data_IF_149791313044
#
_entry.id   IF_149791313044
#
_cell.length_a   1.000
_cell.length_b   1.000
_cell.length_c   1.000
_cell.angle_alpha   90.00
_cell.angle_beta   90.00
_cell.angle_gamma   90.00
#
_symmetry.space_group_name_H-M   'P 1'
#
loop_
_entity.id
_entity.type
_entity.pdbx_description
1 polymer ?
#
# COMPACT_ATOMS: atom_id res chain seq x y z
N UNK A 1 -28.92 -2.90 31.37
CA UNK A 1 -27.83 -3.76 30.89
C UNK A 1 -26.42 -3.91 31.34
N UNK A 2 -25.41 -2.64 31.03
CA UNK A 2 -24.47 -2.21 31.56
C UNK A 2 -23.86 -2.15 33.21
N UNK A 3 -25.11 -1.24 33.64
CA UNK A 3 -25.14 -1.03 35.06
C UNK A 3 -24.88 -2.54 35.82
N UNK A 4 -25.41 -3.63 35.19
CA UNK A 4 -25.10 -4.90 35.43
C UNK A 4 -23.81 -5.50 35.61
N UNK A 5 -23.16 -5.26 34.86
CA UNK A 5 -21.34 -5.88 34.73
C UNK A 5 -20.82 -5.50 35.92
N UNK A 6 -20.98 -3.73 35.71
CA UNK A 6 -20.05 -3.16 37.02
C UNK A 6 -20.26 -3.57 38.11
N UNK A 7 -21.76 -3.66 38.86
CA UNK A 7 -22.45 -3.95 39.76
C UNK A 7 -21.76 -5.57 40.21
N UNK A 8 -22.31 -6.01 39.06
CA UNK A 8 -22.16 -7.79 39.21
C UNK A 8 -20.56 -8.08 39.47
N UNK A 9 -19.81 -7.44 38.60
CA UNK A 9 -18.18 -7.14 39.15
C UNK A 9 -17.72 -7.20 40.55
N UNK A 10 -18.27 -5.79 40.90
CA UNK A 10 -17.83 -5.05 42.31
C UNK A 10 -18.60 -6.21 43.32
N UNK A 11 -19.76 -6.69 42.81
CA UNK A 11 -20.16 -7.76 43.64
C UNK A 11 -19.39 -9.22 43.80
N UNK A 12 -18.80 -9.99 42.59
CA UNK A 12 -17.91 -10.61 42.76
C UNK A 12 -16.87 -10.51 43.60
N UNK A 13 -16.06 -9.65 43.29
CA UNK A 13 -15.01 -9.05 44.22
C UNK A 13 -15.35 -8.66 45.38
N UNK A 14 -16.14 -8.33 46.07
CA UNK A 14 -16.74 -8.23 47.48
C UNK A 14 -16.66 -9.47 48.06
N UNK A 15 -17.79 -10.43 47.64
CA UNK A 15 -17.40 -11.81 48.20
C UNK A 15 -16.56 -12.62 48.11
N UNK A 16 -15.35 -12.15 46.91
CA UNK A 16 -13.97 -12.54 47.23
C UNK A 16 -12.97 -11.90 48.24
N UNK A 17 -13.14 -10.82 48.73
CA UNK A 17 -12.86 -10.18 49.61
C UNK A 17 -13.43 -11.12 51.17
N UNK A 18 -14.24 -10.83 50.96
CA UNK A 18 -14.74 -11.64 52.39
C UNK A 18 -14.38 -12.88 52.52
N UNK A 19 -14.52 -13.45 51.70
CA UNK A 19 -13.64 -15.17 51.90
C UNK A 19 -12.29 -14.70 52.26
N UNK A 20 -11.47 -13.82 51.48
CA UNK A 20 -10.12 -14.06 52.18
C UNK A 20 -10.14 -13.34 53.55
N UNK A 21 -10.81 -12.89 54.38
CA UNK A 21 -11.23 -12.43 55.98
C UNK A 21 -11.33 -11.03 55.45
N UNK A 22 -11.64 -9.99 54.31
CA UNK A 22 -11.50 -8.72 54.46
C UNK A 22 -13.09 -8.48 55.09
N UNK A 23 -13.14 -7.22 55.90
CA UNK A 23 -14.45 -6.55 55.82
C UNK A 23 -15.34 -5.32 54.99
N UNK A 24 -16.40 -5.00 55.34
CA UNK A 24 -16.87 -4.10 54.15
C UNK A 24 -16.67 -3.16 55.66
N UNK A 25 -16.48 -2.18 54.94
CA UNK A 25 -16.33 -0.58 55.79
C UNK A 25 -17.40 0.72 55.04
N UNK A 26 -17.66 0.34 53.71
CA UNK A 26 -19.16 1.07 53.58
C UNK A 26 -20.11 0.25 52.51
N UNK A 27 -21.18 0.86 52.22
CA UNK A 27 -22.08 0.59 51.29
C UNK A 27 -21.01 0.68 49.88
N UNK A 28 -21.32 0.10 49.11
CA UNK A 28 -21.15 0.33 47.48
C UNK A 28 -22.13 1.47 46.80
N UNK A 29 -20.97 2.66 46.76
CA UNK A 29 -21.52 4.01 45.94
C UNK A 29 -21.53 4.03 44.54
N UNK A 30 -22.26 4.03 43.61
CA UNK A 30 -22.10 4.52 42.48
C UNK A 30 -22.68 6.12 41.98
N UNK A 31 -21.18 6.81 41.88
CA UNK A 31 -21.40 8.26 41.44
C UNK A 31 -22.00 8.53 39.97
N UNK A 32 -21.83 7.79 39.09
CA UNK A 32 -22.29 7.47 37.79
C UNK A 32 -23.82 7.05 37.99
N UNK A 33 -24.46 8.05 37.88
CA UNK A 33 -26.31 7.35 37.47
C UNK A 33 -26.15 6.83 36.06
N UNK A 34 -27.62 6.21 36.09
CA UNK A 34 -27.60 5.74 34.98
C UNK A 34 -26.56 5.51 33.35
N UNK A 35 -25.92 5.03 33.42
CA UNK A 35 -24.97 4.98 32.47
C UNK A 35 -25.96 4.38 31.30
N UNK A 36 -26.98 4.42 30.34
CA UNK A 36 -27.38 4.60 29.55
C UNK A 36 -26.72 4.18 28.34
N UNK A 37 -26.09 2.79 28.03
CA UNK A 37 -25.45 2.62 27.12
C UNK A 37 -26.83 3.05 25.74
N UNK A 38 -26.27 3.59 25.34
CA UNK A 38 -27.11 3.75 24.22
C UNK A 38 -27.69 2.28 23.24
N UNK A 39 -28.30 1.64 23.18
CA UNK A 39 -28.86 0.25 22.20
C UNK A 39 -28.38 0.82 20.84
N UNK A 40 -27.61 0.30 20.60
CA UNK A 40 -26.98 0.04 18.91
C UNK A 40 -27.52 -0.97 18.63
N UNK A 41 -28.80 -0.48 17.58
CA UNK A 41 -29.46 -1.13 16.93
C UNK A 41 -29.18 -0.73 15.33
N UNK A 42 -28.83 -2.64 14.76
CA UNK A 42 -28.21 -2.58 12.96
C UNK A 42 -29.38 -3.21 12.49
N UNK A 43 -30.03 -2.96 11.31
CA UNK A 43 -30.83 -3.31 10.64
C UNK A 43 -30.37 -4.33 9.70
N UNK A 44 -30.10 -5.17 9.27
CA UNK A 44 -29.93 -6.14 8.06
C UNK A 44 -30.82 -7.31 7.73
N UNK A 45 -31.23 -7.46 6.04
CA UNK A 45 -31.58 -8.53 5.82
C UNK A 45 -30.96 -9.41 5.18
N UNK A 46 -31.67 -11.25 5.58
CA UNK A 46 -31.16 -12.23 5.19
C UNK A 46 -30.80 -11.68 3.86
N UNK A 47 -31.46 -11.44 3.03
CA UNK A 47 -30.82 -11.35 1.33
C UNK A 47 -30.04 -10.49 1.24
N UNK A 48 -29.45 -8.92 1.83
CA UNK A 48 -28.16 -8.82 1.80
C UNK A 48 -27.54 -9.56 2.30
N UNK A 49 -27.10 -10.01 3.87
CA UNK A 49 -26.48 -11.34 4.05
C UNK A 49 -26.12 -12.29 3.41
N UNK A 50 -27.21 -12.57 2.86
CA UNK A 50 -26.26 -13.86 1.39
C UNK A 50 -26.11 -13.38 0.07
N UNK A 51 -26.41 -12.56 -0.36
CA UNK A 51 -25.81 -11.75 -1.47
C UNK A 51 -24.11 -11.62 -0.95
N UNK A 52 -24.00 -10.98 -0.06
CA UNK A 52 -22.53 -10.14 -0.06
C UNK A 52 -21.97 -11.53 0.44
N UNK A 53 -22.63 -12.38 1.30
CA UNK A 53 -21.47 -13.88 1.32
C UNK A 53 -21.56 -15.12 0.25
N UNK A 54 -22.50 -14.79 -0.50
CA UNK A 54 -22.83 -15.79 -1.94
C UNK A 54 -23.36 -17.13 -1.25
N UNK A 55 -23.86 -16.95 0.08
CA UNK A 55 -24.90 -18.37 0.63
C UNK A 55 -26.19 -18.46 0.60
N UNK A 56 -26.59 -19.27 1.08
CA UNK A 56 -28.56 -19.21 1.19
C UNK A 56 -28.61 -19.41 2.57
N UNK A 57 -28.16 -19.17 3.61
CA UNK A 57 -28.20 -19.16 4.74
C UNK A 57 -30.01 -18.93 5.57
N UNK A 58 -30.71 -19.58 5.63
CA UNK A 58 -31.70 -19.51 6.81
C UNK A 58 -32.15 -17.97 7.87
N UNK A 59 -33.42 -17.34 8.32
CA UNK A 59 -33.34 -16.75 8.95
C UNK A 59 -32.91 -17.34 10.26
N UNK A 60 -33.50 -18.58 10.59
CA UNK A 60 -33.35 -19.24 11.69
C UNK A 60 -31.67 -19.62 12.42
N UNK A 61 -30.97 -19.47 10.88
CA UNK A 61 -29.40 -19.97 11.01
C UNK A 61 -28.85 -18.80 11.10
N UNK A 62 -29.24 -17.35 10.88
CA UNK A 62 -28.62 -16.40 10.42
C UNK A 62 -29.01 -16.13 12.34
N UNK A 63 -29.87 -15.52 12.86
CA UNK A 63 -30.31 -15.46 14.22
C UNK A 63 -29.71 -16.53 15.32
N UNK A 64 -29.43 -17.82 15.14
CA UNK A 64 -29.00 -18.50 16.10
C UNK A 64 -27.53 -18.06 16.02
N UNK A 65 -27.41 -17.82 14.62
CA UNK A 65 -25.44 -17.86 14.92
C UNK A 65 -25.10 -16.37 15.41
N UNK A 66 -25.67 -15.32 15.13
CA UNK A 66 -25.99 -14.02 16.06
C UNK A 66 -26.21 -14.42 17.43
N UNK A 67 -27.73 -14.89 18.59
CA UNK A 67 -27.55 -15.56 19.52
C UNK A 67 -26.48 -15.83 20.12
N UNK A 68 -25.56 -16.70 19.53
CA UNK A 68 -24.43 -17.26 20.14
C UNK A 68 -23.08 -16.56 20.86
N UNK A 69 -23.29 -14.80 20.06
CA UNK A 69 -22.44 -14.02 20.48
C UNK A 69 -22.79 -13.62 21.28
N UNK A 70 -24.50 -13.63 21.95
CA UNK A 70 -25.16 -12.27 22.44
C UNK A 70 -25.71 -11.20 21.49
N UNK A 71 -25.69 -11.38 20.14
CA UNK A 71 -26.78 -10.36 19.27
C UNK A 71 -27.84 -10.83 19.24
N UNK A 72 -29.15 -10.53 19.96
CA UNK A 72 -30.51 -10.39 19.48
C UNK A 72 -30.89 -10.01 18.78
N UNK A 73 -31.97 -10.77 18.24
CA UNK A 73 -33.48 -10.06 17.34
C UNK A 73 -34.02 -9.42 17.72
N UNK A 74 -34.42 -8.25 17.63
CA UNK A 74 -35.72 -7.72 17.99
C UNK A 74 -36.99 -8.05 17.87
N UNK A 75 -37.86 -8.20 19.32
CA UNK A 75 -39.07 -9.34 19.07
C UNK A 75 -39.43 -8.72 17.79
N UNK A 76 -40.21 -7.48 17.52
CA UNK A 76 -40.70 -6.87 16.75
C UNK A 76 -39.85 -7.03 14.74
N UNK A 77 -39.02 -6.60 15.08
CA UNK A 77 -38.22 -6.86 13.73
C UNK A 77 -37.43 -7.47 13.89
N UNK A 78 -37.63 -8.86 13.14
CA UNK A 78 -35.83 -10.27 12.99
C UNK A 78 -35.20 -9.59 12.65
N UNK A 79 -35.03 -8.77 11.43
CA UNK A 79 -34.09 -8.06 10.76
C UNK A 79 -33.09 -7.08 11.22
N UNK A 80 -33.41 -6.56 12.84
CA UNK A 80 -32.63 -5.73 14.00
C UNK A 80 -32.46 -6.48 14.77
N UNK A 81 -30.75 -6.01 14.76
CA UNK A 81 -30.18 -6.70 16.50
C UNK A 81 -29.92 -6.16 17.00
N UNK A 82 -29.54 -6.61 18.45
CA UNK A 82 -29.56 -5.53 19.70
C UNK A 82 -27.99 -5.68 20.09
N UNK A 83 -27.02 -4.38 19.58
CA UNK A 83 -25.74 -5.16 20.06
C UNK A 83 -25.15 -5.05 21.26
N UNK A 84 -24.83 -5.69 21.65
CA UNK A 84 -24.37 -5.64 23.04
C UNK A 84 -23.49 -4.89 23.20
N UNK A 85 -23.23 -4.05 24.37
CA UNK A 85 -22.50 -3.47 25.01
C UNK A 85 -20.76 -3.62 25.06
N UNK A 86 -20.40 -4.39 25.43
CA UNK A 86 -18.96 -5.36 25.28
C UNK A 86 -18.58 -4.82 23.42
N UNK A 87 -19.11 -4.51 22.40
CA UNK A 87 -19.20 -5.22 21.01
C UNK A 87 -18.96 -3.47 20.65
N UNK A 88 -18.18 -2.86 20.88
CA UNK A 88 -17.49 -2.09 20.79
C UNK A 88 -17.32 -1.61 19.08
N UNK A 89 -17.53 -2.78 17.71
CA UNK A 89 -16.71 -3.01 16.46
C UNK A 89 -17.71 -3.03 16.00
N UNK A 90 -19.41 -3.32 16.30
CA UNK A 90 -20.12 -3.41 15.59
C UNK A 90 -21.01 -1.92 15.31
N UNK A 91 -21.33 -1.89 14.26
CA UNK A 91 -21.61 -0.11 14.07
C UNK A 91 -22.70 -0.09 12.89
N UNK A 92 -22.26 -1.20 11.39
CA UNK A 92 -22.58 -1.33 10.50
C UNK A 92 -23.31 -2.79 10.39
N UNK A 93 -24.36 -2.60 8.98
CA UNK A 93 -24.88 -3.67 8.55
C UNK A 93 -23.86 -4.67 7.87
N UNK A 94 -22.64 -3.97 7.33
CA UNK A 94 -21.47 -4.94 7.31
C UNK A 94 -21.13 -5.99 8.31
N UNK A 95 -20.87 -5.26 9.40
CA UNK A 95 -20.05 -5.83 10.71
C UNK A 95 -21.15 -7.02 11.31
N UNK A 96 -22.15 -7.64 10.85
CA UNK A 96 -23.17 -8.41 11.16
C UNK A 96 -22.93 -9.28 10.34
N UNK A 97 -22.96 -9.00 8.96
CA UNK A 97 -22.73 -9.83 7.83
C UNK A 97 -21.28 -10.61 8.03
N UNK A 98 -20.35 -10.14 8.38
CA UNK A 98 -19.06 -10.40 8.83
C UNK A 98 -19.08 -11.64 9.89
N UNK A 99 -20.06 -11.21 11.12
CA UNK A 99 -20.44 -12.12 12.14
C UNK A 99 -20.90 -13.67 12.00
N UNK A 100 -22.20 -13.20 10.81
CA UNK A 100 -22.69 -14.67 10.00
C UNK A 100 -21.65 -15.26 9.12
N UNK A 101 -20.75 -14.77 8.40
CA UNK A 101 -19.85 -15.58 7.76
C UNK A 101 -18.83 -16.10 8.20
N UNK A 102 -18.11 -15.88 9.38
CA UNK A 102 -16.64 -15.41 10.39
C UNK A 102 -17.14 -17.15 11.04
N UNK A 103 -18.55 -17.06 11.98
CA UNK A 103 -19.09 -17.76 12.81
C UNK A 103 -19.74 -18.99 11.79
N UNK A 104 -20.07 -19.10 10.96
CA UNK A 104 -20.36 -19.95 9.99
C UNK A 104 -18.79 -20.64 9.10
N UNK A 105 -18.26 -20.05 9.60
CA UNK A 105 -16.52 -20.48 8.78
C UNK A 105 -16.37 -20.20 7.38
N UNK A 106 -15.78 -19.08 6.81
CA UNK A 106 -15.37 -18.85 5.60
C UNK A 106 -15.12 -19.85 4.31
N UNK A 107 -14.56 -21.13 4.81
CA UNK A 107 -14.14 -22.19 4.16
C UNK A 107 -15.67 -23.16 3.96
N UNK A 108 -16.63 -22.82 4.33
CA UNK A 108 -17.93 -23.40 3.70
C UNK A 108 -18.11 -22.53 2.54
N UNK A 109 -18.02 -21.45 2.47
CA UNK A 109 -18.36 -20.26 1.46
C UNK A 109 -18.32 -21.14 0.23
N UNK A 110 -18.84 -21.16 -1.31
CA UNK A 110 -18.79 -21.70 -2.09
C UNK A 110 -17.66 -20.97 -2.80
N UNK A 111 -16.60 -21.62 -3.42
CA UNK A 111 -15.90 -20.53 -4.47
C UNK A 111 -16.57 -20.49 -5.99
N UNK A 112 -16.91 -19.51 -6.07
CA UNK A 112 -17.90 -18.54 -7.29
C UNK A 112 -16.95 -17.92 -7.76
N UNK A 113 -16.60 -18.20 -9.34
CA UNK A 113 -16.33 -17.48 -10.48
C UNK A 113 -16.99 -15.96 -10.39
N UNK A 114 -16.49 -14.61 -10.04
CA UNK A 114 -17.28 -13.69 -10.66
C UNK A 114 -17.80 -12.92 -11.92
N UNK A 115 -19.01 -13.20 -12.16
CA UNK A 115 -19.71 -13.03 -13.27
C UNK A 115 -19.46 -11.31 -13.63
N UNK A 116 -18.92 -11.43 -14.82
CA UNK A 116 -18.55 -9.88 -15.06
C UNK A 116 -18.72 -9.71 -16.70
N UNK A 117 -19.09 -8.73 -17.34
CA UNK A 117 -18.95 -8.24 -18.69
C UNK A 117 -17.72 -7.77 -19.03
N UNK A 118 -16.90 -8.43 -20.06
CA UNK A 118 -15.44 -8.45 -20.84
C UNK A 118 -15.84 -7.03 -21.36
N UNK A 119 -15.42 -6.42 -21.62
CA UNK A 119 -14.62 -5.19 -22.53
C UNK A 119 -13.09 -5.19 -22.88
N UNK A 120 -12.60 -5.68 -23.83
CA UNK A 120 -11.32 -5.89 -24.22
C UNK A 120 -11.15 -4.14 -23.91
N UNK A 121 -9.85 -4.32 -22.58
CA UNK A 121 -8.93 -3.34 -22.61
C UNK A 121 -7.74 -2.70 -23.32
N UNK A 122 -7.34 -1.74 -23.82
CA UNK A 122 -6.40 -1.90 -24.57
C UNK A 122 -5.11 -1.61 -23.51
N UNK A 123 -3.85 -1.59 -23.64
CA UNK A 123 -2.57 -1.42 -22.95
C UNK A 123 -2.30 -0.04 -23.47
N UNK A 124 -2.06 1.08 -22.25
CA UNK A 124 -2.00 2.66 -22.27
C UNK A 124 -0.42 2.53 -23.58
N UNK A 125 -0.22 3.24 -24.28
CA UNK A 125 0.47 3.77 -24.97
C UNK A 125 1.65 3.69 -24.42
N UNK A 126 1.86 4.14 -23.12
CA UNK A 126 3.15 4.53 -22.34
C UNK A 126 3.77 3.22 -22.06
N UNK A 127 2.56 1.99 -21.59
CA UNK A 127 3.51 0.82 -21.11
C UNK A 127 3.68 -0.13 -22.41
N UNK A 128 3.14 -0.09 -23.29
CA UNK A 128 3.72 -0.32 -24.68
C UNK A 128 4.94 0.24 -25.26
N UNK A 129 5.11 1.12 -25.31
CA UNK A 129 6.76 2.28 -25.43
C UNK A 129 7.25 1.62 -24.36
N UNK A 130 7.30 1.29 -23.13
CA UNK A 130 8.36 1.15 -22.00
C UNK A 130 8.66 -0.42 -22.37
N UNK A 131 8.04 -1.14 -22.71
CA UNK A 131 7.95 -2.47 -23.03
C UNK A 131 9.08 -2.84 -24.45
N UNK A 132 8.76 -1.82 -25.49
CA UNK A 132 9.12 -1.59 -26.60
C UNK A 132 11.26 -1.55 -26.44
N UNK A 133 10.90 -0.22 -25.64
CA UNK A 133 12.34 0.49 -25.47
C UNK A 133 13.07 -0.89 -24.37
N UNK A 134 12.53 -1.48 -23.29
CA UNK A 134 13.10 -2.71 -22.77
C UNK A 134 13.42 -3.71 -23.63
N UNK A 135 12.51 -4.63 -24.57
CA UNK A 135 13.12 -5.18 -25.35
C UNK A 135 14.44 -5.14 -26.19
N UNK A 136 14.48 -3.38 -26.59
CA UNK A 136 15.26 -2.98 -28.14
C UNK A 136 16.71 -3.36 -27.25
N UNK A 137 16.51 -2.53 -26.09
CA UNK A 137 18.07 -2.66 -25.02
C UNK A 137 18.69 -3.71 -24.84
N UNK A 138 17.52 -4.27 -23.84
CA UNK A 138 18.11 -5.93 -23.39
C UNK A 138 18.55 -6.75 -25.02
N UNK A 139 18.01 -6.60 -25.98
CA UNK A 139 18.60 -7.28 -27.36
C UNK A 139 19.77 -6.63 -27.73
N UNK A 140 19.99 -5.40 -27.47
CA UNK A 140 21.27 -4.98 -27.40
C UNK A 140 22.40 -5.11 -26.46
N UNK A 141 22.03 -6.12 -25.31
CA UNK A 141 23.31 -6.28 -24.64
C UNK A 141 23.34 -5.58 -23.50
N UNK A 142 22.16 -4.54 -23.38
CA UNK A 142 22.00 -3.86 -22.12
C UNK A 142 21.38 -4.64 -20.90
N UNK A 143 21.66 -4.60 -19.80
CA UNK A 143 20.52 -4.75 -18.75
C UNK A 143 20.00 -3.85 -17.72
N UNK A 144 18.94 -4.40 -17.76
CA UNK A 144 17.44 -3.69 -16.73
C UNK A 144 18.13 -3.23 -15.42
N UNK A 145 18.16 -2.87 -14.95
CA UNK A 145 18.27 -3.06 -13.49
C UNK A 145 17.03 -1.80 -12.37
N UNK A 146 16.95 -2.43 -11.39
CA UNK A 146 16.01 -1.08 -10.60
C UNK A 146 16.59 -0.96 -9.23
N UNK A 147 16.59 0.41 -9.38
CA UNK A 147 17.45 1.13 -7.82
C UNK A 147 16.00 1.81 -7.03
N UNK A 148 16.65 1.70 -5.87
CA UNK A 148 15.90 3.02 -4.72
C UNK A 148 15.65 3.89 -5.26
N UNK A 149 14.42 4.51 -4.98
CA UNK A 149 13.46 5.96 -5.63
C UNK A 149 14.74 6.95 -4.58
N UNK A 150 15.01 6.60 -2.92
CA UNK A 150 15.63 7.48 -2.23
C UNK A 150 17.04 6.97 -2.05
N UNK A 151 17.83 7.50 -2.21
CA UNK A 151 19.35 8.07 -1.84
C UNK A 151 20.16 8.80 -0.64
N UNK A 152 21.29 8.41 -0.65
CA UNK A 152 21.99 9.64 0.49
C UNK A 152 22.30 10.56 0.30
N UNK A 153 22.16 11.84 0.83
CA UNK A 153 22.64 13.17 0.40
C UNK A 153 24.20 13.33 -0.50
N UNK A 154 24.75 12.97 0.34
CA UNK A 154 26.35 12.55 -1.08
C UNK A 154 26.33 12.15 -1.95
N UNK A 155 25.07 11.55 -2.43
CA UNK A 155 25.44 10.31 -3.83
C UNK A 155 24.82 11.72 -4.67
N UNK A 156 24.08 12.34 -4.30
CA UNK A 156 23.31 13.77 -4.99
C UNK A 156 24.54 14.72 -5.19
N UNK A 157 25.14 15.13 -4.18
CA UNK A 157 26.31 16.41 -4.35
C UNK A 157 27.35 15.41 -5.03
N UNK A 158 27.82 14.61 -5.37
CA UNK A 158 28.86 14.00 -5.97
C UNK A 158 28.94 13.68 -7.46
N UNK A 159 27.23 14.13 -7.89
CA UNK A 159 26.96 14.52 -8.87
C UNK A 159 26.67 15.72 -9.80
N UNK A 160 26.67 16.64 -8.61
CA UNK A 160 26.39 18.23 -8.92
C UNK A 160 25.02 18.29 -8.47
N UNK A 161 24.18 17.58 -8.07
CA UNK A 161 22.83 17.62 -7.60
C UNK A 161 22.64 18.28 -6.22
N UNK A 162 21.96 19.66 -6.44
CA UNK A 162 21.93 20.35 -4.78
C UNK A 162 20.72 19.05 -4.46
N UNK A 163 20.90 18.80 -2.78
CA UNK A 163 19.97 18.17 -2.50
C UNK A 163 18.78 18.79 -1.76
N UNK A 164 18.92 20.11 -1.51
CA UNK A 164 18.02 20.80 -1.50
C UNK A 164 16.47 21.23 -2.18
N UNK A 165 17.31 20.38 -3.35
CA UNK A 165 15.86 20.74 -4.33
C UNK A 165 15.20 18.63 -4.49
N UNK A 166 15.55 18.24 -3.19
CA UNK A 166 15.08 16.74 -3.45
C UNK A 166 14.12 16.73 -2.47
N UNK A 167 12.57 15.80 -2.00
CA UNK A 167 11.95 15.86 -0.94
C UNK A 167 12.88 14.80 0.06
N UNK A 168 12.74 14.77 0.86
CA UNK A 168 13.19 14.22 2.37
C UNK A 168 12.22 13.58 3.07
N UNK A 169 12.57 11.85 3.49
CA UNK A 169 12.13 11.47 4.02
C UNK A 169 12.28 11.99 5.75
N UNK A 170 11.25 12.04 6.48
CA UNK A 170 11.29 12.45 7.98
C UNK A 170 11.69 11.57 8.78
N UNK A 171 11.54 10.45 8.58
CA UNK A 171 11.44 8.91 9.35
C UNK A 171 12.19 7.80 8.54
N UNK A 172 13.26 7.92 8.26
CA UNK A 172 13.87 7.27 6.93
C UNK A 172 14.67 6.23 8.14
N UNK A 173 14.40 4.86 7.58
CA UNK A 173 14.55 3.71 8.00
C UNK A 173 16.39 3.38 7.95
N UNK A 174 16.59 4.37 7.02
CA UNK A 174 18.15 4.19 6.54
C UNK A 174 18.44 5.87 6.78
N UNK A 175 20.19 6.24 6.77
CA UNK A 175 20.52 7.34 6.47
C UNK A 175 20.91 7.46 4.81
N UNK A 176 20.88 6.11 4.32
CA UNK A 176 21.24 5.86 3.03
C UNK A 176 19.99 6.17 2.02
N UNK A 177 19.11 6.22 2.67
CA UNK A 177 17.44 6.41 2.17
C UNK A 177 16.68 7.40 2.12
N UNK A 178 17.47 8.53 1.97
CA UNK A 178 16.42 9.94 2.71
C UNK A 178 16.17 10.69 1.63
N UNK A 179 16.90 11.33 0.94
CA UNK A 179 16.63 12.17 -0.07
C UNK A 179 15.89 11.67 -1.69
N UNK A 180 14.83 11.54 -1.82
CA UNK A 180 14.21 11.35 -3.55
C UNK A 180 15.13 12.01 -4.25
N UNK A 181 15.43 10.69 -5.25
CA UNK A 181 16.49 10.90 -6.38
C UNK A 181 15.97 11.85 -7.45
N UNK A 182 16.59 12.91 -7.78
CA UNK A 182 16.45 13.96 -8.95
C UNK A 182 16.19 13.36 -10.46
N UNK A 183 17.47 12.71 -10.46
CA UNK A 183 17.49 11.66 -12.03
C UNK A 183 17.50 10.45 -11.59
N UNK A 184 18.23 9.29 -12.28
CA UNK A 184 18.56 8.23 -12.01
C UNK A 184 19.71 7.97 -12.63
N UNK A 185 20.56 8.73 -12.82
CA UNK A 185 22.03 8.94 -13.11
C UNK A 185 22.82 8.50 -11.75
N UNK A 186 22.81 8.95 -10.80
CA UNK A 186 23.52 8.84 -9.50
C UNK A 186 23.10 7.23 -9.14
N UNK A 187 22.14 7.40 -8.95
CA UNK A 187 21.90 5.19 -8.86
C UNK A 187 22.69 4.17 -9.71
N UNK A 188 22.57 4.50 -11.03
CA UNK A 188 23.36 3.80 -12.00
C UNK A 188 24.98 4.17 -11.76
N UNK A 189 25.14 4.80 -11.30
CA UNK A 189 26.84 5.66 -11.34
C UNK A 189 27.14 4.66 -10.03
N UNK A 190 26.54 4.79 -9.26
CA UNK A 190 26.77 3.83 -7.94
C UNK A 190 26.99 2.44 -8.40
N UNK A 191 26.11 1.57 -9.46
CA UNK A 191 26.09 0.18 -9.76
C UNK A 191 27.20 0.13 -10.88
N UNK A 192 27.38 0.95 -11.61
CA UNK A 192 28.46 1.05 -12.57
C UNK A 192 29.88 0.64 -11.46
N UNK A 193 29.98 1.84 -10.32
CA UNK A 193 31.25 1.77 -9.16
C UNK A 193 31.42 -0.01 -8.94
N UNK A 194 30.31 -0.31 -7.92
CA UNK A 194 30.12 -1.31 -7.59
C UNK A 194 30.03 -2.57 -8.48
N UNK A 195 30.33 -2.66 -9.72
CA UNK A 195 30.38 -3.82 -10.90
C UNK A 195 31.88 -3.44 -10.97
N UNK A 196 32.32 -2.46 -11.52
CA UNK A 196 33.87 -2.37 -11.75
C UNK A 196 34.60 -2.75 -10.54
N UNK A 197 34.55 -2.88 -9.79
CA UNK A 197 35.13 -2.96 -8.40
C UNK A 197 35.16 -4.89 -8.08
N UNK A 198 33.77 -5.11 -8.62
CA UNK A 198 34.04 -7.00 -8.44
C UNK A 198 34.54 -7.35 -9.92
N UNK A 199 34.91 -6.40 -10.58
CA UNK A 199 35.74 -7.00 -11.83
C UNK A 199 35.43 -7.04 -13.58
N UNK A 200 33.90 -6.54 -13.36
CA UNK A 200 33.25 -6.54 -14.76
C UNK A 200 33.88 -5.06 -15.22
N UNK A 201 34.38 -5.22 -16.71
CA UNK A 201 35.18 -4.26 -17.30
C UNK A 201 34.25 -3.75 -18.39
N UNK A 202 33.84 -3.98 -18.63
CA UNK A 202 32.98 -3.49 -19.95
C UNK A 202 31.50 -4.65 -19.90
N UNK A 203 30.40 -3.55 -20.04
CA UNK A 203 28.88 -3.72 -19.83
C UNK A 203 28.24 -2.36 -20.39
N UNK A 204 26.69 -2.64 -20.54
CA UNK A 204 25.57 -1.82 -20.29
C UNK A 204 24.59 -1.73 -19.60
N UNK A 205 24.00 -0.84 -17.95
CA UNK A 205 22.93 -0.85 -17.76
C UNK A 205 22.04 0.33 -17.95
N UNK A 206 21.03 0.01 -17.90
CA UNK A 206 19.52 0.85 -17.93
C UNK A 206 18.50 0.66 -17.23
N UNK A 207 17.70 1.92 -16.64
CA UNK A 207 17.07 1.80 -15.78
C UNK A 207 15.38 2.89 -16.68
N UNK A 208 14.43 2.52 -16.34
CA UNK A 208 13.44 2.93 -17.03
C UNK A 208 12.11 3.54 -15.30
N UNK A 209 12.62 4.63 -14.45
CA UNK A 209 11.99 5.02 -13.77
C UNK A 209 11.49 6.40 -13.01
N UNK A 210 10.54 6.19 -12.16
CA UNK A 210 10.19 8.03 -11.86
C UNK A 210 11.21 8.85 -10.91
N UNK A 211 11.44 9.70 -11.90
CA UNK A 211 12.06 10.72 -10.61
C UNK A 211 11.16 12.04 -9.97
N UNK A 212 11.70 12.64 -9.69
CA UNK A 212 10.63 14.18 -8.68
C UNK A 212 12.11 14.91 -8.05
N UNK A 213 11.98 16.37 -8.10
CA UNK A 213 12.39 17.64 -7.76
C UNK A 213 11.54 18.44 -7.48
N UNK A 214 11.37 19.37 -6.15
CA UNK A 214 11.26 20.32 -5.80
C UNK A 214 10.89 21.67 -6.90
N UNK A 215 11.67 21.49 -7.55
CA UNK A 215 11.34 22.24 -9.07
C UNK A 215 9.85 22.08 -9.83
N UNK A 216 9.88 20.69 -10.03
CA UNK A 216 8.60 20.67 -10.85
C UNK A 216 7.49 20.70 -9.88
N UNK A 217 7.42 21.10 -8.78
CA UNK A 217 6.22 21.55 -8.18
C UNK A 217 5.19 20.27 -7.41
N UNK A 218 3.94 20.64 -7.02
CA UNK A 218 3.09 19.82 -6.53
C UNK A 218 2.19 19.42 -7.74
N UNK A 219 1.21 18.68 -7.90
CA UNK A 219 -0.11 18.40 -8.31
C UNK A 219 -0.92 18.68 -8.04
N UNK A 220 -2.48 18.56 -8.98
CA UNK A 220 -3.48 19.36 -7.90
C UNK A 220 -3.82 18.56 -6.62
N UNK A 221 -3.25 17.59 -6.49
CA UNK A 221 -3.50 16.52 -5.10
C UNK A 221 -2.52 16.94 -3.82
N UNK A 222 -1.91 18.17 -4.35
CA UNK A 222 -0.66 18.69 -3.14
C UNK A 222 0.23 17.36 -3.27
N UNK A 223 0.66 16.50 -4.00
CA UNK A 223 2.07 15.68 -4.06
C UNK A 223 2.77 15.89 -5.14
N UNK A 224 4.36 15.55 -5.00
CA UNK A 224 5.05 16.15 -5.84
C UNK A 224 4.79 15.30 -7.51
N UNK A 225 5.32 16.18 -8.23
CA UNK A 225 4.77 15.95 -9.44
C UNK A 225 6.21 14.64 -9.45
N UNK A 226 6.09 13.39 -10.05
CA UNK A 226 6.64 12.67 -10.33
C UNK A 226 6.77 12.57 -12.31
N UNK A 227 7.92 12.40 -12.72
CA UNK A 227 8.21 12.17 -14.20
C UNK A 227 9.22 10.38 -14.53
N UNK A 228 8.79 10.19 -15.25
CA UNK A 228 8.91 8.65 -15.82
C UNK A 228 10.17 9.50 -16.77
N UNK A 229 11.56 8.25 -16.32
CA UNK A 229 12.48 8.90 -17.76
C UNK A 229 13.21 7.15 -17.61
N UNK A 230 13.92 7.25 -18.37
CA UNK A 230 15.14 6.68 -19.00
C UNK A 230 16.18 7.05 -19.06
N UNK A 231 17.08 6.55 -18.44
CA UNK A 231 18.47 6.81 -18.26
C UNK A 231 19.08 5.32 -18.21
N UNK A 232 20.59 5.39 -19.49
CA UNK A 232 21.33 4.46 -19.74
C UNK A 232 22.63 5.18 -19.25
N UNK A 233 23.71 4.22 -18.82
CA UNK A 233 24.99 3.85 -18.62
C UNK A 233 25.50 2.88 -19.15
N UNK A 234 26.66 3.01 -20.23
CA UNK A 234 27.61 1.90 -20.90
C UNK A 234 28.76 2.34 -20.23
N UNK A 235 30.11 1.18 -19.56
CA UNK A 235 31.17 1.34 -18.98
C UNK A 235 32.12 0.55 -19.97
N UNK A 236 33.50 0.77 -19.71
CA UNK A 236 34.57 -0.13 -20.35
C UNK A 236 35.74 0.74 -19.98
N UNK A 237 36.09 0.07 -18.82
CA UNK A 237 37.89 0.01 -18.31
C UNK A 237 38.51 0.45 -18.44
N UNK A 238 39.28 0.20 -20.37
CA UNK A 238 40.01 0.99 -20.98
C UNK A 238 39.21 1.53 -22.59
N UNK A 239 38.26 2.05 -22.66
CA UNK A 239 37.70 2.59 -23.79
C UNK A 239 38.17 3.82 -24.13
N UNK A 240 38.76 4.30 -25.53
CA UNK A 240 38.54 5.51 -26.04
C UNK A 240 36.93 5.20 -26.51
N UNK A 241 36.72 6.68 -27.14
CA UNK A 241 35.51 6.62 -27.96
C UNK A 241 34.23 6.35 -27.30
N UNK A 242 33.89 6.03 -25.76
CA UNK A 242 32.31 5.92 -24.97
C UNK A 242 31.32 6.68 -25.22
N UNK A 243 31.47 7.41 -25.48
CA UNK A 243 30.63 8.63 -26.24
C UNK A 243 29.67 7.69 -27.93
N UNK A 244 30.52 7.35 -28.35
CA UNK A 244 30.23 6.99 -29.67
C UNK A 244 29.36 5.44 -29.80
N UNK A 245 29.75 4.70 -28.28
CA UNK A 245 29.03 3.65 -28.14
C UNK A 245 27.87 3.68 -27.65
N UNK A 246 27.65 4.98 -26.49
CA UNK A 246 26.06 5.15 -25.95
C UNK A 246 25.49 5.95 -27.56
N UNK A 247 25.83 6.25 -28.42
CA UNK A 247 25.82 7.01 -29.77
C UNK A 247 25.11 6.12 -30.72
N UNK A 248 25.44 4.88 -30.86
CA UNK A 248 25.71 3.43 -31.32
C UNK A 248 24.02 3.09 -31.02
N UNK A 249 24.19 2.87 -29.00
CA UNK A 249 22.65 2.73 -28.53
C UNK A 249 21.29 3.69 -28.60
N UNK A 250 21.68 4.78 -28.73
CA UNK A 250 20.71 5.86 -28.69
C UNK A 250 20.23 5.64 -30.01
N UNK A 251 20.62 5.65 -31.20
CA UNK A 251 20.81 5.47 -32.78
C UNK A 251 19.87 4.15 -33.17
N UNK A 252 20.53 3.12 -32.47
CA UNK A 252 19.34 1.78 -32.73
C UNK A 252 18.09 1.42 -32.26
N UNK A 253 18.52 2.18 -30.66
CA UNK A 253 16.93 2.68 -30.22
C UNK A 253 15.64 3.78 -30.73
N UNK A 254 16.22 4.67 -31.38
CA UNK A 254 15.70 5.95 -32.27
C UNK A 254 14.98 5.15 -33.56
N UNK A 255 15.78 4.35 -34.17
CA UNK A 255 15.35 3.55 -35.17
C UNK A 255 14.68 2.69 -35.03
N UNK A 256 14.63 1.88 -34.25
CA UNK A 256 13.74 0.38 -33.97
C UNK A 256 12.25 1.32 -33.28
N UNK A 257 12.33 3.02 -33.15
CA UNK A 257 11.21 3.85 -32.30
C UNK A 257 10.54 3.96 -33.65
N UNK A 258 11.01 4.22 -34.71
CA UNK A 258 10.61 4.70 -35.90
C UNK A 258 10.55 6.47 -35.20
N UNK A 259 12.00 6.70 -35.06
CA UNK A 259 12.37 8.19 -34.43
C UNK A 259 13.53 8.52 -35.68
N UNK A 260 13.39 9.56 -36.52
CA UNK A 260 14.28 10.65 -37.31
C UNK A 260 15.13 11.62 -36.33
N UNK A 261 16.20 10.93 -35.77
CA UNK A 261 16.97 12.08 -35.09
C UNK A 261 18.42 12.58 -35.63
N UNK A 262 18.66 13.72 -35.03
CA UNK A 262 19.87 14.54 -35.58
C UNK A 262 21.09 14.60 -34.38
N UNK A 263 22.05 14.22 -34.59
CA UNK A 263 23.06 14.76 -33.13
C UNK A 263 23.80 15.50 -34.21
N UNK A 264 23.40 16.86 -32.63
CA UNK A 264 24.55 18.14 -33.21
C UNK A 264 25.40 18.31 -31.75
N UNK A 265 26.36 18.87 -32.56
CA UNK A 265 27.54 19.03 -31.18
C UNK A 265 26.95 20.19 -30.37
N UNK A 266 27.00 20.06 -29.06
CA UNK A 266 26.92 20.69 -28.30
C UNK A 266 27.84 22.24 -28.24
N UNK A 267 27.46 23.27 -28.45
CA UNK A 267 28.07 24.34 -28.69
C UNK A 267 27.95 25.23 -27.11
N UNK A 268 28.84 25.27 -26.46
CA UNK A 268 29.10 25.83 -25.13
C UNK A 268 29.43 27.15 -25.30
N UNK A 269 27.94 27.54 -25.38
CA UNK A 269 28.10 29.84 -24.69
C UNK A 269 29.19 30.01 -23.67
N UNK A 270 30.43 30.60 -23.66
CA UNK A 270 31.87 30.64 -23.12
C UNK A 270 30.65 31.69 -22.20
#
# INVERSE_FOLDING_TARGET
MPEMISRKVLDLFGVRILELGGKSLSEAVDSNGDFYYNKTEISVSKDKINQVLGTDFSNEEIQQTLENVGILAKNENPETFMIPFWRNDLHIEEDLIEEVGRLNGYDNIKLQLPSRTFKAVKKAKIDLLQSEIRDILAASGANEVLTYSFVHGDLLEKVGQDPRNSYKIINSISPDLQYYRQTLMPSLLSKISQNIRAGFGEFAIFEMNKITEKSLGLNDENVPVEQKKLAFVYTKNKGENAFYEVKNYAEFLFKKLGLNVEFVKFETEK
#
